data_IF_669322260839
#
_entry.id   IF_669322260839
#
_cell.length_a   1.000
_cell.length_b   1.000
_cell.length_c   1.000
_cell.angle_alpha   90.00
_cell.angle_beta   90.00
_cell.angle_gamma   90.00
#
_symmetry.space_group_name_H-M   'P 1'
#
loop_
_entity.id
_entity.type
_entity.pdbx_description
1 polymer ?
#
# COMPACT_ATOMS: atom_id res chain seq x y z
N UNK A 1 -8.23 17.04 12.90
CA UNK A 1 -9.49 16.44 12.87
C UNK A 1 -9.62 15.24 12.46
N UNK A 2 -9.81 13.86 12.78
CA UNK A 2 -10.22 13.14 12.04
C UNK A 2 -11.29 13.13 11.32
N UNK A 3 -11.12 13.50 9.79
CA UNK A 3 -12.76 13.00 8.95
C UNK A 3 -13.36 11.78 9.98
N UNK A 4 -14.54 12.08 10.43
CA UNK A 4 -15.65 11.12 10.89
C UNK A 4 -16.10 10.14 9.94
N UNK A 5 -15.80 10.61 8.69
CA UNK A 5 -16.85 10.26 7.87
C UNK A 5 -16.64 8.99 7.60
N UNK A 6 -15.85 8.22 8.21
CA UNK A 6 -15.73 6.43 8.08
C UNK A 6 -16.25 6.02 8.82
N UNK A 7 -17.46 5.85 9.57
CA UNK A 7 -18.42 5.77 11.02
C UNK A 7 -17.54 3.68 10.54
N UNK A 8 -17.19 3.19 11.50
CA UNK A 8 -16.48 2.58 11.32
C UNK A 8 -17.47 1.52 11.88
N UNK A 9 -18.74 1.60 12.47
CA UNK A 9 -19.94 1.19 12.66
C UNK A 9 -20.96 0.37 11.07
N UNK A 10 -20.57 1.40 10.03
CA UNK A 10 -21.84 1.41 9.29
C UNK A 10 -21.56 0.15 8.47
N UNK A 11 -22.57 -1.01 8.30
CA UNK A 11 -22.75 -2.31 7.28
C UNK A 11 -22.20 -1.58 6.10
N UNK A 12 -21.42 -2.78 5.37
CA UNK A 12 -20.38 -2.43 4.25
C UNK A 12 -21.58 -3.16 2.93
N UNK A 13 -21.19 -1.61 2.16
CA UNK A 13 -22.76 -1.53 0.99
C UNK A 13 -21.44 -1.89 0.03
N UNK A 14 -22.56 -3.20 -0.78
CA UNK A 14 -21.94 -3.32 -2.53
C UNK A 14 -22.04 -2.04 -3.02
N UNK A 15 -20.71 -1.89 -3.76
CA UNK A 15 -20.89 -0.35 -4.84
C UNK A 15 -21.01 -1.43 -5.89
N UNK A 16 -21.46 -0.43 -6.84
CA UNK A 16 -21.41 -0.40 -8.07
C UNK A 16 -20.48 -1.51 -9.10
N UNK A 17 -19.24 -1.02 -8.58
CA UNK A 17 -17.42 -1.85 -9.29
C UNK A 17 -17.71 -2.64 -8.84
N UNK A 18 -17.99 -3.01 -7.20
CA UNK A 18 -18.11 -4.50 -6.75
C UNK A 18 -19.30 -5.43 -7.86
N UNK A 19 -20.21 -5.10 -7.50
CA UNK A 19 -21.44 -5.82 -8.19
C UNK A 19 -21.26 -6.22 -9.94
N UNK A 20 -20.56 -5.35 -10.42
CA UNK A 20 -20.26 -5.39 -11.99
C UNK A 20 -18.96 -6.44 -11.89
N UNK A 21 -18.37 -6.49 -10.92
CA UNK A 21 -17.38 -7.30 -11.04
C UNK A 21 -18.10 -8.89 -10.80
N UNK A 22 -19.01 -9.08 -9.54
CA UNK A 22 -19.63 -9.91 -9.59
C UNK A 22 -20.14 -10.71 -10.97
N UNK A 23 -20.78 -9.56 -11.81
CA UNK A 23 -21.63 -9.95 -13.25
C UNK A 23 -20.68 -10.50 -14.22
N UNK A 24 -19.40 -9.54 -14.31
CA UNK A 24 -18.34 -10.24 -15.12
C UNK A 24 -17.53 -11.58 -14.84
N UNK A 25 -17.76 -12.14 -13.72
CA UNK A 25 -17.82 -13.09 -13.19
C UNK A 25 -18.46 -13.98 -13.64
N UNK A 26 -20.26 -13.82 -13.36
CA UNK A 26 -20.92 -14.49 -13.50
C UNK A 26 -21.19 -15.15 -15.24
N UNK A 27 -20.66 -14.56 -16.47
CA UNK A 27 -20.17 -14.50 -17.68
C UNK A 27 -19.27 -15.34 -18.38
N UNK A 28 -18.34 -15.74 -17.33
CA UNK A 28 -17.20 -16.71 -17.71
C UNK A 28 -17.08 -18.31 -16.51
N UNK A 29 -18.01 -18.06 -15.29
CA UNK A 29 -18.12 -19.04 -14.53
C UNK A 29 -19.94 -19.04 -14.16
N UNK A 30 -20.12 -20.10 -13.44
CA UNK A 30 -21.48 -19.87 -13.05
C UNK A 30 -21.94 -19.63 -11.57
N UNK A 31 -22.40 -18.67 -11.62
CA UNK A 31 -22.73 -17.90 -10.04
C UNK A 31 -24.24 -18.30 -9.98
N UNK A 32 -24.96 -18.85 -8.69
CA UNK A 32 -25.98 -19.10 -7.67
C UNK A 32 -26.33 -18.49 -7.17
N UNK A 33 -27.43 -18.29 -7.15
CA UNK A 33 -27.70 -17.78 -5.84
C UNK A 33 -27.99 -18.93 -4.29
N UNK A 34 -27.51 -18.66 -3.57
CA UNK A 34 -27.99 -20.70 -2.48
C UNK A 34 -28.91 -19.52 -1.64
N UNK A 35 -29.08 -18.42 -1.96
CA UNK A 35 -30.34 -18.14 -0.84
C UNK A 35 -31.27 -17.01 -1.36
N UNK A 36 -32.55 -16.55 -1.21
CA UNK A 36 -32.91 -15.20 -2.32
C UNK A 36 -32.40 -13.95 -1.36
N UNK A 37 -32.52 -12.92 -2.46
CA UNK A 37 -31.71 -11.84 -2.39
C UNK A 37 -32.56 -10.79 -2.27
N UNK A 38 -32.38 -9.88 -1.33
CA UNK A 38 -33.47 -8.93 -0.71
C UNK A 38 -33.20 -7.59 -1.04
N UNK A 39 -33.76 -6.64 -1.52
CA UNK A 39 -33.46 -4.99 -1.38
C UNK A 39 -33.67 -4.34 0.70
N UNK A 40 -33.24 -3.33 0.70
CA UNK A 40 -33.18 -3.16 2.35
C UNK A 40 -35.00 -2.86 2.57
N UNK A 41 -35.72 -2.29 1.35
CA UNK A 41 -36.92 -2.49 1.41
C UNK A 41 -38.15 -3.78 1.39
N UNK A 42 -37.19 -4.86 1.70
CA UNK A 42 -37.94 -6.61 2.11
C UNK A 42 -38.33 -6.64 0.27
N UNK A 43 -38.09 -6.30 -0.99
CA UNK A 43 -38.98 -6.31 -2.53
C UNK A 43 -37.52 -7.66 -2.53
N UNK A 44 -37.70 -8.86 -2.86
CA UNK A 44 -37.25 -9.86 -3.34
C UNK A 44 -36.79 -9.79 -4.96
N UNK A 45 -35.24 -9.75 -4.82
CA UNK A 45 -34.94 -9.36 -6.13
C UNK A 45 -34.16 -10.43 -6.94
N UNK A 46 -33.76 -11.40 -6.25
CA UNK A 46 -33.13 -12.99 -6.87
C UNK A 46 -34.01 -13.97 -5.89
N UNK A 47 -34.44 -15.25 -6.61
CA UNK A 47 -34.74 -16.07 -6.29
C UNK A 47 -33.58 -17.42 -5.80
N UNK A 48 -33.72 -18.07 -4.82
CA UNK A 48 -32.84 -19.24 -4.36
C UNK A 48 -32.78 -20.15 -5.93
N UNK A 49 -31.96 -20.55 -6.37
CA UNK A 49 -31.01 -21.54 -7.23
C UNK A 49 -31.02 -20.62 -8.51
N UNK A 50 -31.21 -19.61 -8.77
CA UNK A 50 -30.82 -18.47 -9.58
C UNK A 50 -29.90 -18.39 -10.12
N UNK A 51 -28.96 -17.89 -11.44
CA UNK A 51 -28.08 -17.91 -12.10
C UNK A 51 -28.23 -16.48 -11.95
N UNK A 52 -26.80 -15.80 -11.64
CA UNK A 52 -26.31 -14.71 -12.11
C UNK A 52 -26.68 -14.25 -13.57
N UNK A 53 -26.61 -13.25 -14.07
CA UNK A 53 -26.52 -12.89 -15.38
C UNK A 53 -27.04 -11.14 -15.20
N UNK A 54 -26.42 -10.90 -16.61
CA UNK A 54 -26.74 -8.78 -16.84
C UNK A 54 -27.85 -8.86 -16.46
N UNK A 55 -29.10 -9.70 -17.04
CA UNK A 55 -30.38 -8.80 -16.18
C UNK A 55 -30.74 -8.86 -14.46
N UNK A 56 -30.52 -9.68 -14.34
CA UNK A 56 -30.58 -9.26 -12.90
C UNK A 56 -29.46 -8.36 -11.96
N UNK A 57 -28.22 -8.62 -12.68
CA UNK A 57 -27.24 -6.98 -12.25
C UNK A 57 -27.93 -5.75 -12.53
N UNK A 58 -28.35 -5.87 -13.50
CA UNK A 58 -29.18 -4.45 -13.82
C UNK A 58 -30.42 -4.06 -12.40
N UNK A 59 -30.95 -5.05 -11.98
CA UNK A 59 -32.20 -5.24 -11.13
C UNK A 59 -31.25 -4.75 -9.39
N UNK A 60 -30.36 -5.41 -9.36
CA UNK A 60 -29.42 -5.50 -8.36
C UNK A 60 -28.73 -3.68 -7.83
N UNK A 61 -28.31 -2.97 -9.16
CA UNK A 61 -27.89 -2.10 -8.76
C UNK A 61 -28.59 -1.05 -8.60
N UNK A 62 -29.72 -0.90 -8.93
CA UNK A 62 -30.84 -0.06 -8.69
C UNK A 62 -31.47 0.01 -7.33
N UNK A 63 -31.25 -0.91 -6.70
CA UNK A 63 -31.78 -1.55 -5.34
C UNK A 63 -30.52 -1.26 -4.50
N UNK A 64 -30.62 -0.63 -2.75
CA UNK A 64 -29.71 -0.91 -1.63
C UNK A 64 -30.16 -2.48 -1.09
N UNK A 65 -29.18 -3.25 -1.09
CA UNK A 65 -29.34 -4.71 -0.95
C UNK A 65 -29.28 -4.96 0.94
N UNK A 66 -30.28 -5.92 1.28
CA UNK A 66 -30.31 -5.89 3.02
C UNK A 66 -28.94 -6.51 3.26
N UNK A 67 -28.54 -7.68 2.65
CA UNK A 67 -26.87 -7.69 3.19
C UNK A 67 -26.24 -7.74 1.88
N UNK A 68 -24.79 -8.11 2.01
CA UNK A 68 -23.82 -7.69 1.21
C UNK A 68 -24.40 -9.05 -0.39
N UNK A 69 -24.70 -8.96 -1.07
CA UNK A 69 -24.06 -9.46 -2.48
C UNK A 69 -23.67 -11.15 -2.32
N UNK A 70 -22.44 -11.39 -2.37
CA UNK A 70 -21.70 -12.64 -1.44
C UNK A 70 -22.32 -13.53 -0.52
N UNK A 71 -22.72 -12.82 0.41
CA UNK A 71 -23.13 -13.81 1.48
C UNK A 71 -24.56 -14.63 0.58
N UNK A 72 -24.98 -14.62 0.00
CA UNK A 72 -25.92 -15.53 -0.71
C UNK A 72 -25.46 -16.54 -2.05
N UNK A 73 -24.71 -15.83 -2.37
CA UNK A 73 -23.86 -16.04 -4.10
C UNK A 73 -22.91 -17.68 -3.37
N UNK A 74 -22.77 -17.90 -4.42
CA UNK A 74 -21.29 -19.61 -4.90
C UNK A 74 -20.97 -19.39 -6.43
N UNK A 75 -20.19 -19.15 -6.31
CA UNK A 75 -18.91 -19.52 -7.96
C UNK A 75 -18.38 -21.01 -8.02
N UNK A 76 -18.69 -21.55 -8.85
CA UNK A 76 -17.95 -22.75 -9.91
C UNK A 76 -16.54 -22.79 -9.65
N UNK A 77 -15.90 -23.95 -9.16
CA UNK A 77 -14.71 -23.66 -8.64
C UNK A 77 -13.88 -22.62 -8.02
N UNK A 78 -14.99 -22.30 -6.71
CA UNK A 78 -14.39 -21.09 -5.97
C UNK A 78 -12.82 -21.86 -5.19
N UNK A 79 -12.32 -20.81 -4.43
CA UNK A 79 -10.88 -21.36 -4.07
C UNK A 79 -11.33 -22.10 -2.91
N UNK A 80 -10.34 -23.04 -2.58
CA UNK A 80 -10.17 -23.93 -1.28
C UNK A 80 -8.80 -23.80 -0.96
N UNK A 81 -9.01 -23.58 0.29
CA UNK A 81 -7.16 -23.80 1.08
C UNK A 81 -5.83 -24.94 -0.18
N UNK A 82 -6.48 -25.88 -0.41
CA UNK A 82 -5.80 -27.10 -1.19
C UNK A 82 -5.20 -26.10 -2.63
N UNK A 83 -6.43 -25.49 -3.06
CA UNK A 83 -6.15 -24.63 -4.43
C UNK A 83 -5.22 -23.10 -4.44
N UNK A 84 -5.73 -22.70 -3.17
CA UNK A 84 -4.46 -21.54 -2.41
C UNK A 84 -3.13 -22.06 -2.31
N UNK A 85 -2.79 -23.33 -1.95
CA UNK A 85 -1.67 -23.79 -1.55
C UNK A 85 -1.08 -24.37 -2.76
N UNK A 86 -2.07 -25.10 -4.13
CA UNK A 86 -1.24 -24.89 -5.42
C UNK A 86 -0.79 -24.00 -5.67
N UNK A 87 -1.76 -22.89 -5.77
CA UNK A 87 -0.84 -21.39 -6.82
C UNK A 87 -0.56 -20.78 -5.32
N UNK A 88 0.04 -20.66 -4.87
CA UNK A 88 1.32 -20.17 -3.53
C UNK A 88 2.41 -20.74 -3.54
N UNK A 89 2.29 -22.22 -4.41
CA UNK A 89 3.90 -22.86 -4.52
C UNK A 89 3.87 -22.54 -6.39
N UNK A 90 3.41 -21.73 -7.06
CA UNK A 90 3.89 -22.02 -8.36
C UNK A 90 4.42 -20.08 -8.32
N UNK A 91 3.61 -19.53 -7.12
CA UNK A 91 4.02 -17.62 -6.97
C UNK A 91 5.40 -18.04 -6.28
N UNK A 92 5.68 -18.97 -5.34
CA UNK A 92 6.89 -19.11 -5.00
C UNK A 92 8.09 -19.76 -6.02
N UNK A 93 7.77 -20.50 -7.04
CA UNK A 93 8.32 -20.87 -8.18
C UNK A 93 9.05 -19.63 -8.94
N UNK A 94 7.90 -18.47 -9.18
CA UNK A 94 8.11 -17.99 -10.67
C UNK A 94 8.09 -16.19 -10.47
N UNK A 95 7.77 -15.92 -9.24
CA UNK A 95 8.08 -14.74 -8.25
C UNK A 95 8.87 -14.33 -7.84
N UNK A 96 9.94 -13.55 -8.39
CA UNK A 96 11.34 -12.94 -8.31
C UNK A 96 12.06 -12.87 -6.79
N UNK A 97 11.02 -12.27 -5.96
CA UNK A 97 10.97 -12.24 -4.49
C UNK A 97 11.13 -13.60 -3.58
N UNK A 98 9.34 -13.51 -3.61
CA UNK A 98 9.14 -15.18 -2.98
C UNK A 98 10.33 -16.41 -3.35
N UNK A 99 10.71 -16.79 -4.45
CA UNK A 99 11.74 -17.41 -5.00
C UNK A 99 13.07 -17.61 -4.40
N UNK A 100 13.75 -16.00 -4.31
CA UNK A 100 14.77 -15.87 -3.32
C UNK A 100 14.84 -16.10 -2.33
N UNK A 101 13.69 -15.32 -1.21
CA UNK A 101 13.13 -15.85 0.09
C UNK A 101 13.56 -17.17 0.46
N UNK A 102 12.49 -18.09 -0.81
CA UNK A 102 12.77 -19.74 -0.71
C UNK A 102 14.05 -19.98 -0.39
N UNK A 103 15.10 -20.12 -1.58
CA UNK A 103 15.85 -20.54 -1.67
C UNK A 103 17.06 -20.10 -0.25
N UNK A 104 16.70 -18.85 0.56
CA UNK A 104 17.16 -19.23 2.28
C UNK A 104 16.70 -19.95 3.18
N UNK A 105 15.91 -20.53 2.81
CA UNK A 105 15.13 -21.71 3.91
C UNK A 105 15.48 -23.09 3.23
N UNK A 106 15.83 -23.65 4.56
CA UNK A 106 15.62 -25.45 4.48
C UNK A 106 14.46 -26.17 3.31
N UNK A 107 13.67 -25.59 4.29
CA UNK A 107 12.06 -26.06 3.86
C UNK A 107 10.84 -25.10 3.81
N UNK A 108 11.42 -24.27 2.44
CA UNK A 108 10.00 -23.17 2.15
C UNK A 108 8.63 -23.82 2.15
N UNK A 109 8.57 -24.81 1.59
CA UNK A 109 6.93 -25.50 1.64
C UNK A 109 6.50 -25.19 3.16
N UNK A 110 7.26 -25.37 4.56
CA UNK A 110 6.44 -25.04 6.00
C UNK A 110 5.90 -23.70 5.92
N UNK A 111 6.35 -22.47 4.95
CA UNK A 111 5.88 -21.08 4.87
C UNK A 111 4.04 -21.60 4.88
N UNK A 112 3.98 -22.07 4.27
CA UNK A 112 2.60 -22.58 3.76
C UNK A 112 1.53 -23.56 4.72
N UNK A 113 1.98 -23.85 5.60
CA UNK A 113 1.52 -24.64 6.52
C UNK A 113 0.47 -23.70 6.99
N UNK A 114 0.45 -22.52 7.41
CA UNK A 114 -0.75 -21.64 8.01
C UNK A 114 -1.75 -21.92 7.12
N UNK A 115 -1.55 -21.95 5.78
CA UNK A 115 -3.08 -21.96 4.96
C UNK A 115 -4.21 -22.83 4.81
N UNK A 116 -3.04 -24.17 5.04
CA UNK A 116 -4.03 -25.46 5.55
C UNK A 116 -5.14 -25.11 7.11
N UNK A 117 -4.63 -24.40 7.77
CA UNK A 117 -5.38 -24.28 9.01
C UNK A 117 -6.01 -22.84 9.11
N UNK A 118 -6.29 -22.01 7.51
CA UNK A 118 -7.03 -21.06 7.95
C UNK A 118 -8.56 -20.50 7.79
N UNK A 119 -9.16 -20.23 8.69
CA UNK A 119 -10.32 -20.15 8.57
C UNK A 119 -10.80 -20.00 6.43
N UNK A 120 -11.65 -20.67 5.77
CA UNK A 120 -11.87 -19.88 4.50
C UNK A 120 -13.36 -20.60 4.08
N UNK A 121 -14.57 -19.15 4.80
CA UNK A 121 -16.06 -19.30 4.97
C UNK A 121 -16.16 -19.37 3.32
N UNK A 122 -17.60 -19.81 2.89
CA UNK A 122 -18.43 -19.46 1.28
C UNK A 122 -17.93 -18.28 0.97
N UNK A 123 -18.80 -17.26 2.03
CA UNK A 123 -18.15 -15.93 1.62
C UNK A 123 -16.67 -15.44 1.14
N UNK A 124 -15.91 -15.61 1.72
CA UNK A 124 -14.96 -15.13 1.58
C UNK A 124 -14.09 -15.96 0.64
N UNK A 125 -13.71 -17.35 0.47
CA UNK A 125 -13.89 -18.11 -0.70
C UNK A 125 -14.21 -17.59 -2.06
N UNK A 126 -15.50 -16.94 -2.32
CA UNK A 126 -16.33 -16.03 -3.34
C UNK A 126 -15.36 -14.92 -3.58
N UNK A 127 -15.34 -14.20 -2.72
CA UNK A 127 -14.41 -12.63 -2.81
C UNK A 127 -12.93 -13.07 -3.67
N UNK A 128 -12.18 -14.25 -2.68
CA UNK A 128 -11.08 -13.96 -3.38
C UNK A 128 -10.73 -14.86 -4.66
N UNK A 129 -12.06 -15.26 -5.29
CA UNK A 129 -12.24 -16.20 -6.41
C UNK A 129 -12.81 -15.26 -7.55
N UNK A 130 -13.35 -13.85 -7.00
CA UNK A 130 -13.68 -12.87 -8.00
C UNK A 130 -12.42 -12.12 -8.01
N UNK A 131 -11.94 -11.92 -6.91
CA UNK A 131 -10.70 -11.28 -6.54
C UNK A 131 -9.47 -12.05 -7.81
N UNK A 132 -9.38 -12.96 -8.06
CA UNK A 132 -8.78 -14.25 -8.89
C UNK A 132 -8.51 -13.65 -10.22
N UNK A 133 -10.51 -14.12 -10.68
CA UNK A 133 -10.68 -14.16 -12.00
C UNK A 133 -10.57 -12.79 -12.43
N UNK A 134 -10.96 -11.44 -11.97
CA UNK A 134 -11.25 -10.16 -12.31
C UNK A 134 -10.03 -9.12 -12.12
N UNK A 135 -9.44 -9.62 -10.96
CA UNK A 135 -8.18 -8.73 -10.57
C UNK A 135 -6.66 -9.42 -10.71
N UNK A 136 -6.16 -10.36 -11.88
CA UNK A 136 -5.17 -11.13 -11.65
C UNK A 136 -3.97 -10.64 -10.95
N UNK A 137 -3.82 -9.38 -11.76
CA UNK A 137 -2.74 -8.56 -11.03
C UNK A 137 -2.39 -8.36 -9.19
N UNK A 138 -3.59 -7.57 -8.57
CA UNK A 138 -3.83 -8.13 -7.29
C UNK A 138 -4.36 -9.18 -6.66
N UNK A 139 -4.41 -9.77 -7.18
CA UNK A 139 -4.23 -11.86 -6.49
C UNK A 139 -2.82 -12.22 -6.86
N UNK A 140 -2.16 -11.55 -7.74
CA UNK A 140 -0.73 -12.03 -7.45
C UNK A 140 -0.01 -11.15 -6.43
N UNK A 141 -0.29 -9.72 -6.52
CA UNK A 141 0.31 -9.22 -5.50
C UNK A 141 -0.23 -10.21 -3.87
N UNK A 142 -1.42 -10.29 -3.56
CA UNK A 142 -2.36 -11.05 -2.27
C UNK A 142 -1.05 -12.07 -2.09
N UNK A 143 -1.12 -13.17 -3.13
CA UNK A 143 -0.11 -13.84 -3.19
C UNK A 143 1.45 -13.69 -2.33
N UNK A 144 2.04 -12.79 -3.06
CA UNK A 144 3.43 -12.08 -3.05
C UNK A 144 3.54 -12.10 -1.39
N UNK A 145 2.75 -11.00 -1.00
CA UNK A 145 2.05 -10.57 0.03
C UNK A 145 2.52 -11.48 1.19
N UNK A 146 1.80 -12.47 0.92
CA UNK A 146 1.39 -13.44 1.79
C UNK A 146 2.94 -14.61 2.30
N UNK A 147 3.46 -14.74 1.26
CA UNK A 147 4.63 -15.37 0.75
C UNK A 147 5.68 -14.64 1.89
N UNK A 148 5.73 -13.36 1.27
CA UNK A 148 7.46 -12.61 2.05
C UNK A 148 6.65 -12.29 3.62
N UNK A 149 5.18 -12.31 3.58
CA UNK A 149 4.96 -11.90 5.51
C UNK A 149 5.29 -13.28 6.29
N UNK A 150 4.65 -14.37 6.08
CA UNK A 150 4.91 -15.45 6.58
C UNK A 150 6.74 -15.88 6.71
N UNK A 151 7.13 -15.32 5.04
CA UNK A 151 9.19 -15.30 5.63
C UNK A 151 9.56 -14.84 6.95
N UNK A 152 9.13 -13.24 6.73
CA UNK A 152 9.66 -12.50 8.04
C UNK A 152 9.18 -12.97 9.07
N UNK A 153 7.43 -13.12 9.19
CA UNK A 153 7.34 -14.15 10.46
C UNK A 153 8.13 -14.90 10.90
N UNK A 154 8.39 -16.27 9.79
CA UNK A 154 9.46 -17.37 10.45
C UNK A 154 10.64 -16.78 10.88
N UNK A 155 11.21 -15.74 10.39
CA UNK A 155 12.58 -15.20 10.76
C UNK A 155 12.29 -14.72 12.10
N UNK A 156 11.10 -14.23 12.03
CA UNK A 156 10.84 -13.57 13.21
C UNK A 156 10.26 -14.50 14.78
N UNK A 157 10.16 -15.75 14.31
CA UNK A 157 9.72 -16.99 15.25
C UNK A 157 8.57 -16.41 15.64
N UNK A 158 7.70 -16.23 14.70
CA UNK A 158 6.14 -15.79 15.04
C UNK A 158 5.51 -16.82 15.57
N UNK A 159 4.65 -17.11 16.47
CA UNK A 159 3.47 -18.43 17.01
C UNK A 159 3.14 -19.02 15.50
N UNK A 160 2.34 -20.43 15.57
CA UNK A 160 1.70 -20.57 14.31
C UNK A 160 0.50 -20.27 14.08
N UNK A 161 -0.29 -19.73 15.41
CA UNK A 161 -1.64 -19.24 15.26
C UNK A 161 -1.61 -17.84 14.54
N UNK A 162 -0.33 -16.96 15.24
CA UNK A 162 -0.55 -15.43 14.50
C UNK A 162 -0.19 -15.63 12.78
N UNK A 163 0.78 -16.32 12.64
CA UNK A 163 1.15 -17.21 10.72
C UNK A 163 -0.24 -17.21 10.41
N UNK A 164 -1.20 -18.17 10.99
CA UNK A 164 -2.11 -18.21 10.14
C UNK A 164 -3.43 -16.92 10.16
N UNK A 165 -3.23 -16.15 10.44
CA UNK A 165 -3.82 -14.83 11.20
C UNK A 165 -3.02 -13.53 10.02
N UNK A 166 -1.70 -13.73 10.02
CA UNK A 166 -0.98 -13.12 8.66
C UNK A 166 -1.57 -13.40 7.57
N UNK A 167 -1.32 -14.96 7.04
CA UNK A 167 -1.86 -15.51 6.34
C UNK A 167 -3.21 -14.67 5.72
N UNK A 168 -4.21 -15.05 6.68
CA UNK A 168 -5.37 -14.21 5.98
C UNK A 168 -5.04 -13.24 6.13
N UNK A 169 -4.63 -12.14 6.70
CA UNK A 169 -4.41 -10.85 6.86
C UNK A 169 -3.61 -10.76 5.02
N UNK A 170 -2.80 -11.20 4.85
CA UNK A 170 -2.01 -10.93 3.24
C UNK A 170 -3.12 -11.51 2.30
N UNK A 171 -3.75 -12.30 2.61
CA UNK A 171 -4.43 -12.21 1.18
C UNK A 171 -5.55 -11.66 1.06
N UNK A 172 -5.77 -11.09 2.07
CA UNK A 172 -7.21 -9.97 2.02
C UNK A 172 -6.70 -8.74 1.92
N UNK A 173 -5.70 -7.86 2.04
CA UNK A 173 -5.33 -6.59 2.73
C UNK A 173 -5.64 -5.68 2.13
N UNK A 174 -5.59 -5.99 0.39
CA UNK A 174 -6.19 -5.46 -0.64
C UNK A 174 -7.65 -6.00 -1.59
N UNK A 175 -8.66 -6.39 -0.44
CA UNK A 175 -9.99 -7.38 -1.29
C UNK A 175 -10.88 -6.06 -1.53
N UNK A 176 -10.84 -5.42 -0.65
CA UNK A 176 -11.61 -3.92 -0.56
C UNK A 176 -11.26 -3.14 -2.06
N UNK A 177 -10.15 -3.03 -2.98
CA UNK A 177 -10.38 -2.93 -4.25
C UNK A 177 -11.13 -3.47 -5.43
N UNK A 178 -11.54 -3.97 -4.56
CA UNK A 178 -12.64 -5.11 -5.77
C UNK A 178 -14.39 -3.49 -5.27
N UNK A 179 -14.14 -3.19 -4.74
CA UNK A 179 -15.30 -1.74 -4.45
C UNK A 179 -14.87 -0.34 -4.96
N UNK A 180 -13.67 -0.63 -5.81
CA UNK A 180 -13.34 0.55 -6.61
C UNK A 180 -13.45 1.05 -8.11
N UNK A 181 -12.75 1.63 -8.79
CA UNK A 181 -13.17 1.56 -10.07
C UNK A 181 -11.58 1.19 -10.71
N UNK A 182 -11.97 0.34 -11.39
CA UNK A 182 -10.60 -0.59 -12.10
C UNK A 182 -9.79 0.56 -12.62
N UNK A 183 -9.81 1.60 -13.25
CA UNK A 183 -9.00 2.29 -13.58
C UNK A 183 -8.07 3.16 -12.72
N UNK A 184 -8.32 2.89 -11.29
CA UNK A 184 -7.00 2.84 -10.44
C UNK A 184 -6.06 2.38 -10.16
N UNK A 185 -5.72 0.74 -10.95
CA UNK A 185 -4.81 0.06 -11.39
C UNK A 185 -4.14 0.17 -12.22
N UNK A 186 -4.48 1.37 -13.23
CA UNK A 186 -3.53 1.91 -14.48
C UNK A 186 -2.50 2.56 -13.72
N UNK A 187 -1.74 1.74 -14.22
CA UNK A 187 -0.28 2.55 -13.83
C UNK A 187 -0.03 3.67 -14.96
N UNK A 188 -0.88 4.14 -15.72
CA UNK A 188 -0.82 5.93 -16.26
C UNK A 188 -1.89 6.29 -15.98
N UNK A 189 -2.86 5.83 -14.79
CA UNK A 189 -3.88 6.44 -14.15
C UNK A 189 -3.33 6.87 -12.68
N UNK A 190 -2.52 7.78 -12.74
CA UNK A 190 -1.81 8.47 -11.87
C UNK A 190 -2.78 9.18 -10.38
N UNK A 191 -3.65 8.73 -9.66
CA UNK A 191 -3.93 10.08 -8.45
C UNK A 191 -3.41 10.70 -8.07
N UNK A 192 -3.62 12.36 -8.58
CA UNK A 192 -2.87 13.22 -7.70
C UNK A 192 -4.22 13.58 -7.00
N UNK A 193 -3.82 14.62 -5.76
CA UNK A 193 -4.51 15.69 -5.22
C UNK A 193 -5.58 14.72 -4.42
N UNK A 194 -7.02 15.26 -4.55
CA UNK A 194 -8.30 15.18 -3.70
C UNK A 194 -8.70 13.42 -4.84
N UNK A 195 -7.77 13.25 -5.75
CA UNK A 195 -8.24 11.63 -6.22
C UNK A 195 -8.28 10.55 -5.10
N UNK A 196 -6.70 10.82 -4.88
CA UNK A 196 -6.20 9.61 -4.05
C UNK A 196 -7.03 9.53 -2.71
N UNK A 197 -8.00 10.57 -2.08
CA UNK A 197 -8.76 9.53 -1.31
C UNK A 197 -9.42 8.46 -1.02
N UNK A 198 -9.83 8.54 -2.23
CA UNK A 198 -10.62 7.13 -2.95
C UNK A 198 -9.23 5.60 -2.45
N UNK A 199 -8.42 6.12 -3.24
CA UNK A 199 -7.53 4.73 -2.93
C UNK A 199 -6.94 4.65 -1.38
N UNK A 200 -7.31 5.39 -0.60
CA UNK A 200 -6.85 5.36 1.22
C UNK A 200 -8.08 4.76 1.50
N UNK A 201 -9.24 4.37 1.47
CA UNK A 201 -10.33 3.87 1.45
C UNK A 201 -10.24 1.83 1.64
N UNK A 202 -9.42 1.50 0.70
CA UNK A 202 -9.67 0.24 0.72
C UNK A 202 -8.91 -0.60 1.60
N UNK A 203 -8.05 0.01 2.70
CA UNK A 203 -7.70 -0.93 3.68
C UNK A 203 -8.97 -0.83 4.70
N UNK A 204 -9.93 -0.17 4.97
CA UNK A 204 -11.02 0.22 5.82
C UNK A 204 -12.03 -0.66 4.92
N UNK A 205 -12.51 -1.13 3.76
CA UNK A 205 -13.54 -1.68 3.03
C UNK A 205 -12.75 -3.29 3.26
N UNK A 206 -11.44 -3.36 2.87
CA UNK A 206 -10.97 -4.88 2.99
C UNK A 206 -10.94 -5.01 5.08
N UNK A 207 -10.91 -4.69 5.57
CA UNK A 207 -11.04 -4.79 6.98
C UNK A 207 -12.06 -4.93 7.32
N UNK A 208 -13.42 -4.40 7.05
CA UNK A 208 -14.68 -4.33 7.14
C UNK A 208 -15.15 -5.69 6.64
N UNK A 209 -14.63 -6.38 5.18
CA UNK A 209 -15.07 -7.16 4.86
C UNK A 209 -14.33 -8.14 5.48
N UNK A 210 -13.45 -8.53 6.22
CA UNK A 210 -12.53 -9.53 7.15
C UNK A 210 -13.45 -9.56 8.78
N UNK A 211 -13.78 -7.99 9.09
CA UNK A 211 -14.75 -8.15 9.68
C UNK A 211 -16.24 -9.47 10.06
N UNK A 212 -17.36 -8.77 9.12
CA UNK A 212 -18.03 -9.16 8.67
C UNK A 212 -18.05 -10.48 8.45
N UNK A 213 -16.97 -11.23 7.95
CA UNK A 213 -16.75 -13.07 8.20
C UNK A 213 -17.22 -13.48 9.65
N UNK A 214 -16.85 -13.01 10.27
CA UNK A 214 -16.64 -13.35 12.07
C UNK A 214 -16.04 -14.36 12.36
N UNK A 215 -15.19 -14.84 11.73
CA UNK A 215 -14.13 -16.16 11.87
C UNK A 215 -12.82 -15.65 12.17
N UNK A 216 -12.84 -14.51 11.40
CA UNK A 216 -11.36 -13.92 11.98
C UNK A 216 -10.87 -13.15 13.32
N UNK A 217 -9.73 -13.44 14.12
CA UNK A 217 -9.39 -12.87 15.17
C UNK A 217 -9.02 -11.29 14.87
N UNK A 218 -9.36 -10.29 15.72
CA UNK A 218 -9.16 -8.81 15.39
C UNK A 218 -7.73 -8.17 15.08
N UNK A 219 -6.79 -9.25 15.44
CA UNK A 219 -5.41 -8.95 14.63
C UNK A 219 -5.09 -8.89 13.17
N UNK A 220 -6.23 -9.78 12.29
CA UNK A 220 -5.96 -9.81 11.33
C UNK A 220 -6.91 -8.21 10.82
N UNK A 221 -8.37 -8.11 11.05
CA UNK A 221 -8.84 -6.89 10.93
C UNK A 221 -7.41 -5.58 10.95
N UNK A 222 -6.78 -5.42 12.73
CA UNK A 222 -6.05 -4.26 12.51
C UNK A 222 -4.71 -4.47 11.22
N UNK A 223 -4.03 -5.91 11.11
CA UNK A 223 -3.12 -5.97 10.03
C UNK A 223 -3.68 -5.65 8.95
N UNK A 224 -4.23 -5.61 8.52
CA UNK A 224 -5.17 -5.36 6.70
C UNK A 224 -5.28 -3.40 7.43
N UNK A 225 -6.19 -3.34 8.04
CA UNK A 225 -5.82 -1.91 8.39
C UNK A 225 -4.74 -0.70 8.53
N UNK A 226 -3.42 -1.55 8.83
CA UNK A 226 -2.46 -1.02 9.11
C UNK A 226 -1.03 -1.30 8.15
N UNK A 227 -1.43 -2.03 6.90
CA UNK A 227 -0.16 -2.27 6.09
C UNK A 227 -0.05 -1.49 5.32
N UNK A 228 -0.31 -0.58 5.38
CA UNK A 228 -0.28 1.34 4.66
C UNK A 228 0.63 2.41 5.48
N UNK A 229 0.27 2.06 6.72
CA UNK A 229 1.01 2.65 8.22
C UNK A 229 2.65 2.64 7.86
N UNK A 230 3.13 3.32 8.23
CA UNK A 230 4.91 3.74 8.62
C UNK A 230 4.87 4.26 9.73
N UNK A 231 6.27 3.51 10.09
CA UNK A 231 6.96 3.84 11.53
C UNK A 231 6.95 5.51 11.60
N UNK A 232 7.30 6.27 10.99
CA UNK A 232 7.56 7.86 11.45
C UNK A 232 5.92 8.25 11.45
N UNK A 233 4.87 7.80 10.68
CA UNK A 233 3.50 7.94 11.23
C UNK A 233 3.11 8.85 10.08
N UNK A 234 3.41 8.77 8.68
CA UNK A 234 3.38 9.06 7.43
C UNK A 234 2.14 8.40 6.53
N UNK A 235 1.81 7.38 7.12
CA UNK A 235 1.25 6.27 6.34
C UNK A 235 -0.27 6.83 6.81
N UNK A 236 -1.03 5.60 5.87
CA UNK A 236 -2.43 5.73 5.75
C UNK A 236 -3.08 4.62 6.46
N UNK A 237 -4.44 4.40 6.70
CA UNK A 237 -5.51 5.67 7.04
C UNK A 237 -5.57 6.40 8.09
N UNK A 238 -4.87 6.07 9.48
CA UNK A 238 -5.17 6.44 10.93
C UNK A 238 -3.75 7.47 10.95
N UNK A 239 -2.33 7.03 10.15
CA UNK A 239 -1.24 7.88 10.50
C UNK A 239 -1.10 7.88 12.03
N UNK A 240 -0.80 6.89 12.27
CA UNK A 240 -0.24 6.73 13.46
C UNK A 240 1.16 6.31 13.63
N UNK A 241 1.85 6.71 14.88
CA UNK A 241 2.91 6.13 14.95
C UNK A 241 3.66 4.72 15.17
N UNK A 242 4.63 4.79 14.72
CA UNK A 242 5.01 3.17 14.51
C UNK A 242 4.69 2.35 15.73
N UNK A 243 4.97 2.93 17.24
CA UNK A 243 4.81 2.19 18.15
C UNK A 243 3.54 1.53 18.44
N UNK A 244 2.52 1.87 17.89
CA UNK A 244 0.96 1.81 17.61
C UNK A 244 0.74 0.79 17.01
N UNK A 245 1.60 0.49 15.60
CA UNK A 245 1.48 -0.13 14.44
C UNK A 245 1.65 -2.09 15.64
N UNK A 246 0.62 -2.62 15.26
CA UNK A 246 0.76 -4.17 15.36
C UNK A 246 2.01 -4.96 14.89
N UNK A 247 2.23 -5.93 15.43
CA UNK A 247 3.41 -6.83 14.87
C UNK A 247 2.96 -7.53 13.55
N UNK A 248 1.65 -7.74 13.10
CA UNK A 248 1.73 -8.04 12.49
C UNK A 248 0.94 -6.86 11.02
N UNK A 249 1.09 -5.86 11.29
CA UNK A 249 0.55 -4.73 10.46
C UNK A 249 2.28 -4.43 9.89
N UNK A 250 3.29 -4.52 11.26
CA UNK A 250 4.36 -3.83 10.58
C UNK A 250 5.04 -5.25 9.35
N UNK A 251 4.89 -6.22 9.58
CA UNK A 251 4.98 -7.13 8.79
C UNK A 251 4.39 -6.88 7.27
N UNK A 252 3.11 -6.85 6.96
CA UNK A 252 2.51 -6.39 5.82
C UNK A 252 2.97 -5.03 5.13
N UNK A 253 3.34 -4.53 6.38
CA UNK A 253 3.97 -2.77 5.45
C UNK A 253 5.11 -3.01 5.01
N UNK A 254 6.26 -3.78 5.47
CA UNK A 254 7.44 -4.22 5.29
C UNK A 254 6.92 -5.01 3.44
N UNK A 255 6.26 -6.23 4.03
CA UNK A 255 5.62 -6.98 2.63
C UNK A 255 5.36 -6.21 1.23
N UNK A 256 4.34 -5.49 1.82
CA UNK A 256 3.79 -4.28 0.70
C UNK A 256 5.05 -3.59 0.04
N UNK A 257 6.03 -2.78 1.11
CA UNK A 257 7.01 -2.05 -0.31
C UNK A 257 7.68 -2.90 -0.98
N UNK A 258 8.56 -4.20 -0.14
CA UNK A 258 8.87 -5.54 -0.51
C UNK A 258 8.54 -5.93 -2.05
N UNK A 259 6.70 -6.18 -2.01
CA UNK A 259 6.27 -6.67 -3.07
C UNK A 259 6.18 -5.66 -4.26
N UNK A 260 5.99 -4.51 -3.92
CA UNK A 260 5.52 -3.46 -4.97
C UNK A 260 7.00 -3.14 -5.60
N UNK A 261 7.57 -2.68 -4.96
CA UNK A 261 9.36 -2.60 -5.60
C UNK A 261 9.63 -3.90 -6.25
N UNK A 262 9.21 -4.86 -6.30
CA UNK A 262 9.51 -5.89 -7.53
C UNK A 262 8.47 -6.49 -8.38
N UNK A 263 7.66 -5.59 -8.36
CA UNK A 263 6.71 -5.63 -9.73
C UNK A 263 6.72 -4.58 -10.10
N UNK A 264 6.95 -3.32 -9.36
CA UNK A 264 7.49 -2.28 -10.43
C UNK A 264 8.84 -1.92 -11.20
N UNK A 265 9.90 -2.58 -10.33
CA UNK A 265 11.04 -2.54 -11.36
C UNK A 265 11.82 -3.90 -11.88
N UNK A 266 11.67 -3.91 -13.18
CA UNK A 266 12.28 -4.97 -14.17
C UNK A 266 13.72 -5.07 -13.96
N UNK A 267 14.45 -3.99 -13.99
CA UNK A 267 15.77 -4.09 -13.27
C UNK A 267 16.26 -3.76 -11.97
N UNK A 268 17.13 -4.78 -11.49
CA UNK A 268 18.18 -4.41 -10.09
C UNK A 268 16.96 -4.20 -9.01
N UNK A 269 15.48 -5.25 -9.20
CA UNK A 269 14.75 -4.34 -8.05
C UNK A 269 15.52 -4.69 -6.65
N UNK A 270 16.30 -5.57 -6.40
CA UNK A 270 16.83 -6.36 -4.87
C UNK A 270 17.46 -4.56 -4.75
N UNK A 271 18.54 -3.79 -5.78
CA UNK A 271 19.00 -2.62 -5.53
C UNK A 271 18.07 -1.52 -4.82
N UNK A 272 17.21 -1.41 -5.67
CA UNK A 272 15.96 -0.05 -5.26
C UNK A 272 15.70 -0.45 -4.11
N UNK A 273 14.76 -1.78 -3.61
CA UNK A 273 14.34 -1.74 -2.52
C UNK A 273 15.84 -1.85 -1.26
N UNK A 274 16.86 -2.20 -0.78
CA UNK A 274 17.74 -1.82 -0.53
C UNK A 274 17.96 -0.26 -0.01
N UNK A 275 18.14 0.20 -1.24
CA UNK A 275 17.60 1.74 -1.08
C UNK A 275 17.02 1.92 -0.54
N UNK A 276 15.57 1.77 -1.33
CA UNK A 276 14.47 2.06 -0.34
C UNK A 276 14.61 1.75 1.14
N UNK A 277 14.52 0.74 1.81
CA UNK A 277 15.02 0.67 2.97
C UNK A 277 15.81 1.43 4.28
N UNK A 278 17.59 1.35 3.38
CA UNK A 278 18.46 2.39 3.71
C UNK A 278 17.87 3.87 4.14
N UNK A 279 17.70 4.37 2.93
CA UNK A 279 17.48 5.71 2.91
C UNK A 279 16.13 6.01 3.64
N UNK A 280 14.96 5.23 3.88
CA UNK A 280 13.66 5.00 4.96
C UNK A 280 13.81 4.45 5.89
N UNK A 281 14.99 4.16 6.34
CA UNK A 281 14.99 3.25 7.87
C UNK A 281 13.81 3.84 8.79
N UNK A 282 13.23 5.15 8.87
CA UNK A 282 12.01 5.31 9.79
C UNK A 282 10.93 5.58 9.88
N UNK A 283 10.31 4.96 8.50
CA UNK A 283 9.62 4.64 7.57
C UNK A 283 9.13 2.97 8.33
N UNK A 284 10.08 2.33 8.09
CA UNK A 284 10.06 0.68 8.18
C UNK A 284 10.70 -0.11 9.40
N UNK A 285 9.74 -0.85 10.03
CA UNK A 285 10.65 -1.57 11.03
C UNK A 285 11.91 -2.22 10.80
N UNK A 286 13.10 -1.69 11.52
CA UNK A 286 14.15 -2.05 11.03
C UNK A 286 14.94 -3.78 11.74
N UNK A 287 14.28 -3.96 12.34
CA UNK A 287 14.44 -5.46 13.14
C UNK A 287 13.90 -6.20 11.87
N UNK A 288 12.88 -6.07 11.13
CA UNK A 288 12.74 -6.91 10.13
C UNK A 288 13.45 -6.39 9.19
N UNK A 289 13.49 -5.28 8.21
CA UNK A 289 13.87 -4.87 7.72
C UNK A 289 15.08 -5.68 7.47
N UNK A 290 16.10 -6.12 8.66
CA UNK A 290 17.66 -6.60 8.84
C UNK A 290 17.39 -8.24 8.20
N UNK A 291 16.10 -8.49 8.04
CA UNK A 291 15.86 -10.02 7.43
C UNK A 291 15.93 -10.11 6.24
N UNK A 292 15.67 -9.06 5.46
CA UNK A 292 15.93 -8.68 3.79
C UNK A 292 17.20 -7.86 3.70
N UNK A 293 17.57 -6.93 4.04
CA UNK A 293 19.16 -6.64 3.45
C UNK A 293 20.50 -7.51 3.27
N UNK A 294 20.55 -8.51 3.67
CA UNK A 294 21.44 -9.48 3.50
C UNK A 294 21.39 -9.89 2.24
N UNK A 295 20.10 -10.85 1.98
CA UNK A 295 19.95 -11.32 0.81
C UNK A 295 19.66 -9.97 -0.51
N UNK A 296 19.27 -8.67 -0.29
CA UNK A 296 19.49 -8.33 -1.20
C UNK A 296 20.72 -7.40 -1.42
N UNK A 297 21.82 -7.29 -0.32
CA UNK A 297 23.26 -7.28 -0.77
C UNK A 297 23.91 -8.08 -1.52
N UNK A 298 23.63 -9.77 -1.44
CA UNK A 298 24.88 -10.32 -2.04
C UNK A 298 24.25 -10.31 -3.78
N UNK A 299 22.84 -9.79 -3.99
CA UNK A 299 21.98 -9.51 -5.51
C UNK A 299 23.16 -8.45 -5.71
N UNK A 300 22.66 -7.53 -4.98
CA UNK A 300 23.74 -5.82 -5.60
C UNK A 300 24.96 -6.28 -5.97
N UNK A 301 25.63 -6.87 -5.29
CA UNK A 301 27.17 -7.37 -5.40
C UNK A 301 27.31 -7.95 -6.71
N UNK A 302 26.43 -8.83 -7.14
CA UNK A 302 26.15 -9.66 -8.75
C UNK A 302 26.25 -8.63 -9.54
N UNK A 303 25.30 -7.53 -9.84
CA UNK A 303 24.74 -6.61 -10.11
C UNK A 303 25.42 -5.69 -10.83
N UNK A 304 26.63 -5.39 -9.82
CA UNK A 304 26.89 -3.88 -9.26
C UNK A 304 27.73 -3.43 -11.06
N UNK A 305 28.01 -4.45 -12.17
CA UNK A 305 28.41 -3.93 -13.49
C UNK A 305 27.23 -3.80 -14.78
N UNK A 306 26.42 -3.39 -14.40
CA UNK A 306 25.13 -3.15 -14.98
C UNK A 306 23.93 -1.64 -14.65
N UNK A 307 24.67 -0.72 -14.14
CA UNK A 307 23.96 0.34 -13.62
C UNK A 307 23.57 1.45 -14.88
N UNK A 308 22.47 1.73 -14.94
CA UNK A 308 22.65 2.56 -15.41
C UNK A 308 22.74 3.90 -15.79
N UNK A 309 23.47 4.64 -16.77
CA UNK A 309 23.88 6.39 -16.94
C UNK A 309 22.53 7.10 -16.05
N UNK A 310 23.30 7.60 -14.95
CA UNK A 310 22.79 8.64 -14.54
C UNK A 310 22.05 9.82 -14.78
N UNK A 311 21.57 10.06 -16.16
CA UNK A 311 20.99 11.21 -17.49
C UNK A 311 19.97 11.80 -16.11
N UNK A 312 19.54 11.57 -15.31
CA UNK A 312 18.41 12.34 -14.63
C UNK A 312 18.76 13.15 -13.54
N UNK A 313 20.21 12.45 -12.59
CA UNK A 313 20.75 12.74 -11.90
C UNK A 313 20.30 14.31 -11.29
N UNK A 314 20.66 15.32 -12.67
CA UNK A 314 21.32 16.64 -12.18
C UNK A 314 20.26 17.50 -12.51
N UNK A 315 18.97 17.12 -12.96
CA UNK A 315 17.55 17.51 -12.92
C UNK A 315 16.40 17.49 -11.37
N UNK A 316 16.65 15.81 -11.23
CA UNK A 316 16.37 15.61 -9.90
C UNK A 316 16.49 16.35 -8.65
N UNK A 317 18.00 16.30 -8.69
CA UNK A 317 18.48 17.15 -7.76
C UNK A 317 18.35 18.71 -7.80
N UNK A 318 18.56 19.09 -8.86
CA UNK A 318 17.89 21.18 -9.21
C UNK A 318 16.38 20.77 -8.48
N UNK A 319 15.34 20.28 -8.65
CA UNK A 319 13.85 20.21 -8.23
C UNK A 319 13.77 19.81 -6.86
N UNK A 320 14.87 19.50 -6.19
CA UNK A 320 15.17 18.87 -4.52
C UNK A 320 15.45 20.13 -4.21
N UNK A 321 16.79 20.61 -4.66
CA UNK A 321 17.49 22.43 -4.14
C UNK A 321 16.04 23.28 -4.28
N UNK A 322 15.20 23.32 -5.03
CA UNK A 322 14.53 24.55 -5.63
C UNK A 322 13.14 24.44 -4.52
N UNK A 323 12.96 23.10 -4.20
CA UNK A 323 11.90 22.29 -3.20
C UNK A 323 12.64 23.34 -1.60
N UNK A 324 13.90 22.78 -1.35
CA UNK A 324 14.12 23.28 0.13
C UNK A 324 14.19 24.67 0.45
N UNK A 325 14.43 25.27 -0.64
CA UNK A 325 14.83 26.79 -1.02
C UNK A 325 13.18 27.56 -1.08
N UNK A 326 12.43 27.22 -1.51
CA UNK A 326 11.32 27.82 -1.12
C UNK A 326 10.49 27.25 -0.46
N UNK A 327 10.63 26.23 0.21
CA UNK A 327 10.46 25.87 1.48
C UNK A 327 10.73 27.31 2.80
N UNK A 328 11.88 27.36 2.61
CA UNK A 328 12.82 27.97 3.52
C UNK A 328 12.40 29.71 3.38
N UNK A 329 11.87 30.16 1.97
CA UNK A 329 11.34 30.98 1.60
C UNK A 329 9.92 31.43 2.10
N UNK A 330 8.95 30.54 1.85
CA UNK A 330 7.57 30.27 2.62
C UNK A 330 7.62 30.30 4.48
N UNK A 331 8.49 29.75 4.70
CA UNK A 331 8.84 30.13 6.89
C UNK A 331 9.86 31.37 6.79
N UNK A 332 10.21 31.79 6.33
CA UNK A 332 10.91 33.22 6.55
C UNK A 332 9.43 34.28 5.95
N UNK A 333 8.76 34.42 5.54
CA UNK A 333 7.82 34.93 5.84
C UNK A 333 6.17 34.82 6.39
N UNK A 334 6.56 33.71 7.13
CA UNK A 334 5.16 34.17 8.32
C UNK A 334 5.61 34.25 9.77
N UNK A 335 5.15 34.77 10.18
CA UNK A 335 5.31 35.44 11.47
C UNK A 335 5.65 34.63 12.66
N UNK A 336 6.82 34.49 13.55
CA UNK A 336 7.03 33.42 14.57
C UNK A 336 6.92 31.92 13.87
N UNK A 337 8.17 31.82 12.74
CA UNK A 337 8.49 30.38 12.40
C UNK A 337 8.77 29.10 13.50
N UNK A 338 9.38 29.57 14.76
CA UNK A 338 9.70 28.45 15.39
C UNK A 338 8.91 28.14 16.50
N UNK A 339 7.88 28.39 16.88
CA UNK A 339 6.61 27.96 17.62
C UNK A 339 5.89 26.64 16.96
N UNK A 340 6.29 26.38 15.46
CA UNK A 340 5.83 24.84 14.62
C UNK A 340 6.48 23.99 15.00
N UNK A 341 7.93 23.62 15.74
CA UNK A 341 8.59 22.27 15.28
C UNK A 341 8.31 21.02 16.11
N UNK A 342 7.12 21.14 16.91
CA UNK A 342 6.94 20.02 18.05
C UNK A 342 6.07 18.59 17.23
N UNK A 343 6.51 17.35 17.67
CA UNK A 343 6.54 16.34 17.16
C UNK A 343 4.74 16.15 17.24
N UNK A 344 4.24 16.73 18.58
CA UNK A 344 2.70 17.20 18.57
C UNK A 344 2.11 17.58 17.62
N UNK A 345 2.51 18.99 17.53
CA UNK A 345 2.07 19.89 16.60
C UNK A 345 2.19 19.35 15.05
N UNK A 346 3.02 18.04 14.47
CA UNK A 346 3.65 17.70 13.18
C UNK A 346 2.38 16.57 12.74
N UNK A 347 1.57 16.31 14.37
CA UNK A 347 0.13 15.36 13.76
C UNK A 347 -0.44 16.31 13.69
N UNK A 348 -1.23 17.78 13.74
CA UNK A 348 -2.12 18.77 13.81
C UNK A 348 -1.86 19.29 13.19
N UNK A 349 -1.33 20.07 12.72
CA UNK A 349 -1.02 21.16 12.06
C UNK A 349 -0.09 20.91 10.39
N UNK A 350 -0.35 21.74 9.65
CA UNK A 350 0.21 21.52 8.23
C UNK A 350 1.81 21.62 8.43
N UNK A 351 1.76 22.92 8.63
CA UNK A 351 3.23 23.35 8.02
C UNK A 351 4.23 22.73 9.30
N UNK A 352 3.84 22.20 10.49
CA UNK A 352 4.69 21.70 11.14
C UNK A 352 5.28 20.39 10.49
N UNK A 353 4.45 19.38 9.82
CA UNK A 353 3.70 18.28 9.58
C UNK A 353 5.18 18.54 8.07
N UNK A 354 5.11 19.31 7.13
CA UNK A 354 5.65 19.25 6.24
C UNK A 354 7.57 19.76 7.26
N UNK A 355 7.64 20.44 7.60
CA UNK A 355 8.90 21.08 8.08
C UNK A 355 9.83 19.92 9.01
N UNK A 356 8.92 18.94 9.62
CA UNK A 356 9.40 17.69 10.34
C UNK A 356 9.85 16.61 9.32
N UNK A 357 8.79 16.64 8.69
CA UNK A 357 9.30 15.89 6.79
C UNK A 357 10.49 16.03 5.96
N UNK A 358 10.53 17.14 5.81
CA UNK A 358 11.47 17.65 5.05
C UNK A 358 12.68 18.34 5.89
N UNK A 359 13.15 18.39 7.58
CA UNK A 359 14.34 18.03 7.83
C UNK A 359 14.30 16.81 8.00
N UNK A 360 13.58 15.35 8.31
CA UNK A 360 13.75 14.30 7.85
C UNK A 360 14.49 13.95 6.71
N UNK A 361 14.12 14.46 5.93
CA UNK A 361 14.70 14.12 4.34
C UNK A 361 16.05 14.85 4.05
N UNK A 362 16.03 16.07 4.55
CA UNK A 362 17.50 16.71 4.43
C UNK A 362 18.50 15.91 5.10
N UNK A 363 18.24 15.67 6.55
CA UNK A 363 19.08 14.77 6.98
C UNK A 363 19.13 13.12 6.48
N UNK A 364 18.63 12.71 5.72
CA UNK A 364 18.75 11.98 4.79
C UNK A 364 19.86 11.43 3.83
N UNK A 365 19.48 12.96 3.42
CA UNK A 365 20.13 13.14 2.04
C UNK A 365 21.64 14.12 2.59
N UNK A 366 22.16 14.04 3.22
CA UNK A 366 22.98 14.46 3.96
C UNK A 366 23.71 13.15 4.26
N UNK A 367 23.35 12.12 4.92
CA UNK A 367 23.82 10.72 5.39
C UNK A 367 24.21 10.20 3.98
N UNK A 368 23.42 10.47 2.88
CA UNK A 368 23.69 9.82 1.76
C UNK A 368 24.66 10.59 0.97
N UNK A 369 25.31 11.38 1.43
CA UNK A 369 26.33 12.17 0.70
C UNK A 369 25.51 13.33 -0.72
N UNK A 370 24.36 13.33 -0.93
CA UNK A 370 23.59 13.69 -2.08
C UNK A 370 22.79 15.26 -1.36
N UNK A 371 23.80 16.59 -0.88
CA UNK A 371 23.18 17.80 -0.31
C UNK A 371 22.63 18.30 -1.25
N UNK A 372 21.47 18.71 -0.91
CA UNK A 372 20.79 19.68 -1.85
C UNK A 372 21.54 20.62 -2.76
N UNK A 373 21.89 21.46 -1.73
CA UNK A 373 23.00 23.04 -1.88
C UNK A 373 24.29 22.44 -2.95
N UNK A 374 24.91 20.99 -2.59
CA UNK A 374 25.97 21.23 -3.18
C UNK A 374 26.33 20.32 -4.80
N UNK A 375 25.28 20.27 -5.22
CA UNK A 375 25.10 19.07 -6.35
C UNK A 375 26.10 19.13 -7.33
N UNK A 376 26.25 20.59 -7.80
CA UNK A 376 27.65 21.00 -8.71
C UNK A 376 29.17 19.82 -8.18
N UNK A 377 28.74 20.37 -7.37
CA UNK A 377 30.44 19.64 -6.74
C UNK A 377 30.23 18.19 -6.62
N UNK A 378 29.01 17.74 -6.43
CA UNK A 378 28.75 16.14 -6.34
C UNK A 378 29.10 15.77 -7.47
N UNK A 379 28.14 16.92 -8.87
CA UNK A 379 28.05 16.42 -10.11
C UNK A 379 29.49 16.30 -10.47
N UNK A 380 30.12 16.84 -10.00
CA UNK A 380 31.87 17.12 -10.65
C UNK A 380 32.21 16.21 -10.17
N UNK A 381 32.10 15.74 -8.91
CA UNK A 381 33.26 14.87 -8.24
C UNK A 381 32.84 13.16 -8.96
N UNK A 382 31.53 13.07 -9.41
CA UNK A 382 31.20 11.69 -10.25
C UNK A 382 31.28 11.56 -11.92
N UNK A 383 32.41 12.57 -12.23
CA UNK A 383 32.27 12.81 -13.77
C UNK A 383 33.42 11.15 -13.78
N UNK A 384 32.66 10.98 -14.78
CA UNK A 384 33.05 9.37 -15.30
C UNK A 384 32.93 7.89 -14.32
N UNK A 385 32.33 8.51 -13.18
CA UNK A 385 31.79 7.34 -12.51
C UNK A 385 30.42 7.06 -12.72
N UNK A 386 30.19 6.56 -13.64
CA UNK A 386 28.54 6.00 -14.00
C UNK A 386 27.98 5.29 -12.97
N UNK A 387 28.73 4.11 -11.89
CA UNK A 387 28.01 3.41 -10.45
C UNK A 387 27.73 4.82 -9.69
N UNK A 388 28.38 5.23 -9.47
CA UNK A 388 28.36 6.80 -8.48
C UNK A 388 27.16 7.76 -9.11
N UNK A 389 27.44 7.94 -10.59
CA UNK A 389 25.97 8.64 -10.98
C UNK A 389 24.69 8.27 -11.17
N UNK A 390 24.63 6.36 -11.05
CA UNK A 390 23.27 5.94 -10.85
C UNK A 390 22.78 6.06 -9.23
N UNK A 391 24.06 5.74 -8.73
CA UNK A 391 23.23 5.95 -7.12
C UNK A 391 22.58 7.26 -6.95
N UNK A 392 23.22 8.37 -7.31
CA UNK A 392 22.89 9.58 -7.25
C UNK A 392 21.25 9.88 -7.59
N UNK A 393 21.30 9.36 -8.83
CA UNK A 393 20.15 9.47 -9.25
C UNK A 393 18.87 8.72 -8.95
N UNK A 394 19.42 7.67 -8.50
CA UNK A 394 18.29 6.63 -7.58
C UNK A 394 18.30 7.26 -6.10
N UNK A 395 18.89 7.85 -5.57
CA UNK A 395 18.78 9.04 -4.30
C UNK A 395 17.85 10.34 -4.93
N UNK A 396 18.06 11.00 -5.94
CA UNK A 396 17.21 11.91 -5.98
C UNK A 396 15.60 11.61 -6.46
N UNK A 397 15.66 10.46 -7.23
CA UNK A 397 14.35 9.75 -7.55
C UNK A 397 13.39 9.62 -6.25
N UNK A 398 14.29 8.63 -5.53
CA UNK A 398 13.51 8.50 -4.33
C UNK A 398 13.28 9.87 -3.33
N UNK A 399 13.98 10.72 -3.00
CA UNK A 399 13.88 11.83 -2.34
C UNK A 399 12.82 12.66 -3.18
N UNK A 400 12.69 12.87 -4.45
CA UNK A 400 11.30 13.19 -5.36
C UNK A 400 10.57 12.69 -4.96
N UNK A 401 9.91 11.53 -4.87
CA UNK A 401 9.17 10.65 -4.31
C UNK A 401 8.41 10.84 -3.19
N UNK A 402 9.68 11.22 -2.22
CA UNK A 402 8.89 11.07 -0.53
C UNK A 402 8.36 12.92 -0.35
N UNK A 403 9.39 14.06 -1.20
CA UNK A 403 8.59 14.95 -1.50
C UNK A 403 6.75 15.15 -2.04
N UNK A 404 7.03 14.18 -2.85
CA UNK A 404 5.24 13.99 -3.44
C UNK A 404 4.32 13.15 -2.29
N UNK A 405 5.28 12.43 -1.53
CA UNK A 405 4.41 11.83 -0.36
C UNK A 405 4.16 12.66 1.04
N UNK A 406 5.36 13.28 0.90
CA UNK A 406 4.97 14.62 2.20
C UNK A 406 3.55 15.57 1.73
N UNK A 407 3.34 16.05 0.40
CA UNK A 407 2.55 16.61 -0.40
C UNK A 407 0.99 15.97 -0.06
N UNK A 408 1.15 14.74 -0.58
CA UNK A 408 -0.22 13.72 -0.91
C UNK A 408 -0.64 13.59 0.79
N UNK A 409 0.07 13.65 1.54
CA UNK A 409 0.02 13.35 3.14
C UNK A 409 -0.41 14.46 3.72
N UNK A 410 -0.14 15.77 3.12
CA UNK A 410 -0.81 17.37 3.68
C UNK A 410 -1.65 17.38 3.07
N UNK A 411 -2.21 17.65 1.57
CA UNK A 411 -3.52 17.23 0.74
C UNK A 411 -4.45 16.63 2.24
N UNK A 412 -4.45 15.14 2.26
CA UNK A 412 -5.12 14.60 2.96
C UNK A 412 -5.48 14.32 4.12
N UNK A 413 -4.55 15.39 4.76
CA UNK A 413 -5.06 15.35 6.58
C UNK A 413 -5.60 16.58 6.40
N UNK A 414 -4.89 17.95 5.82
CA UNK A 414 -5.06 19.16 5.71
C UNK A 414 -5.58 19.57 4.41
N UNK A 415 -7.25 19.03 4.18
CA UNK A 415 -7.62 19.63 2.61
C UNK A 415 -7.57 20.93 2.35
N UNK A 416 -7.80 21.81 1.12
CA UNK A 416 -7.48 22.83 0.75
C UNK A 416 -8.20 24.43 1.67
N UNK A 417 -7.22 24.70 2.33
CA UNK A 417 -7.56 26.20 3.25
C UNK A 417 -8.68 27.39 2.25
N UNK A 418 -8.99 27.12 3.17
CA UNK A 418 -10.36 28.26 2.98
C UNK A 418 -9.26 30.03 3.07
N UNK A 419 -10.28 30.77 2.78
CA UNK A 419 -9.63 32.76 3.25
C UNK A 419 -9.71 32.46 4.59
N UNK A 420 -10.34 31.96 5.76
CA UNK A 420 -10.36 32.03 6.91
C UNK A 420 -9.28 31.81 7.75
N UNK A 421 -9.10 29.82 6.86
CA UNK A 421 -7.68 29.48 7.81
C UNK A 421 -6.64 29.99 8.32
N UNK A 422 -6.24 29.82 9.19
CA UNK A 422 -4.39 30.32 9.21
C UNK A 422 -3.56 30.67 8.32
N UNK A 423 -2.41 31.49 8.58
CA UNK A 423 -1.77 32.20 7.46
C UNK A 423 -0.73 30.99 7.35
N UNK A 424 0.19 30.32 8.49
CA UNK A 424 0.59 29.19 8.25
C UNK A 424 0.08 28.03 7.23
N UNK A 425 -1.14 27.43 7.32
CA UNK A 425 -1.94 26.61 6.93
C UNK A 425 -2.20 27.30 5.80
N UNK A 426 -2.15 28.30 4.72
CA UNK A 426 -1.96 28.52 3.61
C UNK A 426 -0.95 28.52 3.19
N UNK A 427 0.49 28.97 4.09
CA UNK A 427 1.51 29.27 3.35
C UNK A 427 1.89 27.52 3.17
N UNK A 428 1.67 26.35 3.97
CA UNK A 428 1.81 25.43 3.99
C UNK A 428 1.28 24.70 2.22
N UNK A 429 -0.10 24.78 2.18
CA UNK A 429 -0.64 24.91 1.47
C UNK A 429 -0.22 25.13 -0.41
N UNK A 430 0.49 26.87 -0.46
CA UNK A 430 1.11 27.24 -1.30
C UNK A 430 1.77 26.23 -1.77
N UNK A 431 2.94 25.75 -0.84
CA UNK A 431 4.37 25.61 -1.40
C UNK A 431 3.89 23.94 -2.01
N UNK A 432 2.75 23.14 -1.01
CA UNK A 432 2.23 21.96 -2.19
C UNK A 432 2.17 22.22 -3.28
N UNK A 433 1.08 23.04 -3.71
CA UNK A 433 0.30 23.26 -5.33
C UNK A 433 1.68 24.14 -6.22
N UNK A 434 2.72 24.80 -5.50
CA UNK A 434 4.22 25.13 -6.07
C UNK A 434 4.76 24.22 -6.32
N UNK A 435 5.11 22.58 -5.76
CA UNK A 435 5.95 21.74 -6.07
C UNK A 435 5.11 20.82 -6.97
N UNK A 436 3.77 20.98 -6.93
CA UNK A 436 3.06 19.98 -7.81
C UNK A 436 2.94 20.05 -8.94
N UNK A 437 3.35 21.68 -9.29
CA UNK A 437 3.53 22.17 -10.92
C UNK A 437 5.11 21.81 -11.27
N UNK A 438 5.76 21.66 -10.27
CA UNK A 438 7.57 21.44 -10.51
C UNK A 438 8.07 19.51 -10.46
N UNK A 439 7.00 18.19 -9.96
CA UNK A 439 6.84 17.39 -10.04
C UNK A 439 6.31 16.41 -11.51
#
# INVERSE_FOLDING_TARGET
MTDNTLDAGAPLRDSAHYLHAVTELAETRPVVAQAAIYSESGIKLVAEGMRIDRRLYERLVEHTLREPVDTHLSVEGALTTASLGAEAREVFASSPLPYKLAQTLRAPEALLAPLASMPLPPSVAFKLTLMREQRPALWKHSLEMMLISLYLAHRSETSPRECTALCAAALMHDAGMLHLDPAWEDPRHKPVGAQRKHLVVHPITSMLMVRQAQVYPRSVELAILEHHERMDGSGYPRGIPGAQISALGRMLLLAEVAAAIYDKYEEMPALQLALVLRLNHRKFPAGLSAHLLPLLDEERARDSALMPIGAHAARQLEILADAFSEWDRVKASLPHPEQSTSAKNALTQPLAFIEMRLGALHKVLLESGTHPTQQNALISQLDGDAAGMAEVAFVGKEALWQLQTIVNACQRRWPAASASSPAEDHAAHRWCEWLLSRL
#
